data_IF_701715894640
#
_entry.id   IF_701715894640
#
_cell.length_a   1.000
_cell.length_b   1.000
_cell.length_c   1.000
_cell.angle_alpha   90.00
_cell.angle_beta   90.00
_cell.angle_gamma   90.00
#
_symmetry.space_group_name_H-M   'P 1'
#
loop_
_entity.id
_entity.type
_entity.pdbx_description
1 polymer ?
#
# COMPACT_ATOMS: atom_id res chain seq x y z
N UNK A 1 5.47 13.93 -19.42
CA UNK A 1 5.77 13.11 -18.64
C UNK A 1 5.05 12.73 -17.44
N UNK A 2 4.28 13.51 -16.98
CA UNK A 2 3.30 13.32 -16.11
C UNK A 2 2.36 12.59 -16.76
N UNK A 3 1.76 12.93 -17.46
CA UNK A 3 0.04 11.96 -18.10
C UNK A 3 0.51 10.81 -18.53
N UNK A 4 2.23 10.40 -18.75
CA UNK A 4 2.54 9.43 -19.18
C UNK A 4 2.23 8.06 -18.03
N UNK A 5 2.85 8.65 -16.42
CA UNK A 5 3.16 8.40 -15.51
C UNK A 5 1.33 7.78 -14.84
N UNK A 6 0.56 8.79 -14.97
CA UNK A 6 -1.12 8.89 -14.67
C UNK A 6 -1.33 7.68 -15.46
N UNK A 7 -0.89 7.25 -16.97
CA UNK A 7 -1.38 6.21 -17.62
C UNK A 7 -0.70 4.85 -16.87
N UNK A 8 0.37 5.16 -16.32
CA UNK A 8 1.17 3.60 -15.55
C UNK A 8 0.21 3.26 -15.02
N UNK A 9 -0.29 3.94 -13.86
CA UNK A 9 -0.84 4.04 -12.75
C UNK A 9 -2.27 3.25 -12.79
N UNK A 10 -2.96 4.43 -14.10
CA UNK A 10 -4.06 4.07 -13.74
C UNK A 10 -4.72 2.55 -14.57
N UNK A 11 -5.37 1.97 -13.93
CA UNK A 11 -5.92 0.68 -15.00
C UNK A 11 -7.30 1.13 -15.42
N UNK A 12 -7.34 -0.10 -16.73
CA UNK A 12 -8.24 -0.16 -17.68
C UNK A 12 -9.35 0.52 -17.18
N UNK A 13 -10.03 1.80 -17.88
CA UNK A 13 -11.67 2.07 -17.50
C UNK A 13 -11.69 3.24 -16.26
N UNK A 14 -10.35 3.44 -15.90
CA UNK A 14 -10.43 4.34 -14.52
C UNK A 14 -10.46 5.64 -15.38
N UNK A 15 -10.62 6.50 -14.19
CA UNK A 15 -10.76 7.89 -14.66
C UNK A 15 -9.51 9.06 -14.13
N UNK A 16 -9.15 10.15 -15.00
CA UNK A 16 -8.46 11.24 -14.60
C UNK A 16 -9.29 12.49 -15.15
N UNK A 17 -8.79 13.18 -14.05
CA UNK A 17 -9.65 14.58 -13.80
C UNK A 17 -8.38 15.69 -13.93
N UNK A 18 -8.34 16.65 -14.57
CA UNK A 18 -7.86 17.89 -14.76
C UNK A 18 -8.81 18.92 -14.31
N UNK A 19 -8.81 19.55 -13.33
CA UNK A 19 -9.07 20.74 -12.76
C UNK A 19 -8.21 21.89 -12.92
N UNK A 20 -8.49 22.75 -13.23
CA UNK A 20 -7.82 24.17 -13.31
C UNK A 20 -6.89 24.50 -14.96
N UNK A 21 -6.41 25.23 -15.19
CA UNK A 21 -5.78 25.52 -16.16
C UNK A 21 -4.94 24.44 -17.48
N UNK A 22 -5.06 24.08 -18.75
CA UNK A 22 -6.17 25.10 -19.68
C UNK A 22 -7.60 24.94 -19.61
N UNK A 23 -7.98 24.07 -18.91
CA UNK A 23 -9.77 23.64 -18.84
C UNK A 23 -10.26 25.17 -18.67
N UNK A 24 -11.61 25.46 -19.51
CA UNK A 24 -12.44 26.64 -19.21
C UNK A 24 -11.42 28.25 -19.37
N UNK A 25 -10.56 28.03 -20.53
CA UNK A 25 -9.54 29.24 -20.77
C UNK A 25 -10.34 29.94 -21.53
N UNK A 26 -11.31 30.03 -22.28
CA UNK A 26 -12.12 30.67 -22.82
C UNK A 26 -12.95 32.12 -21.83
N UNK A 27 -13.05 31.56 -20.93
CA UNK A 27 -13.20 31.75 -19.42
C UNK A 27 -12.18 33.08 -18.80
N UNK A 28 -11.24 32.30 -18.53
CA UNK A 28 -10.16 32.84 -17.63
C UNK A 28 -8.58 32.97 -17.91
N UNK A 29 -8.26 32.84 -19.11
CA UNK A 29 -7.06 33.63 -19.79
C UNK A 29 -6.53 34.70 -19.68
N UNK A 30 -7.26 35.88 -18.74
CA UNK A 30 -7.43 37.10 -18.65
C UNK A 30 -6.68 36.86 -17.31
N UNK A 31 -7.60 36.35 -16.49
CA UNK A 31 -7.45 36.27 -15.24
C UNK A 31 -5.86 35.21 -14.52
N UNK A 32 -5.21 34.52 -15.52
CA UNK A 32 -4.23 33.74 -15.03
C UNK A 32 -2.85 34.62 -16.24
N UNK A 33 -3.40 35.64 -16.83
CA UNK A 33 -2.61 36.66 -17.06
C UNK A 33 -1.81 35.87 -18.53
N UNK A 34 -2.29 34.77 -19.17
CA UNK A 34 -1.91 34.20 -20.41
C UNK A 34 -2.64 34.67 -21.71
N UNK A 35 -2.01 34.27 -23.10
CA UNK A 35 -2.54 34.61 -24.36
C UNK A 35 -3.75 33.53 -24.72
N UNK A 36 -4.63 33.57 -25.33
CA UNK A 36 -5.49 32.78 -25.63
C UNK A 36 -4.92 31.45 -26.64
N UNK A 37 -3.97 32.16 -26.94
CA UNK A 37 -3.09 31.19 -28.59
C UNK A 37 -2.12 30.16 -27.48
N UNK A 38 -1.77 30.56 -27.09
CA UNK A 38 -0.94 29.34 -25.14
C UNK A 38 -1.93 28.37 -24.53
N UNK A 39 -2.86 29.11 -24.30
CA UNK A 39 -3.89 28.27 -23.11
C UNK A 39 -4.22 27.15 -24.05
N UNK A 40 -4.75 27.75 -25.44
CA UNK A 40 -5.64 26.35 -26.26
C UNK A 40 -4.73 25.53 -26.85
N UNK A 41 -3.00 25.94 -26.82
CA UNK A 41 -2.37 25.39 -27.77
C UNK A 41 -2.17 24.08 -26.87
N UNK A 42 -1.56 24.78 -25.23
CA UNK A 42 -1.56 23.52 -24.11
C UNK A 42 -2.59 22.70 -24.07
N UNK A 43 -4.08 23.23 -23.98
CA UNK A 43 -5.09 21.82 -23.76
C UNK A 43 -5.54 21.33 -25.10
N UNK A 44 -5.07 21.65 -26.12
CA UNK A 44 -4.78 20.87 -27.84
C UNK A 44 -3.77 19.46 -27.05
N UNK A 45 -2.69 20.14 -26.89
CA UNK A 45 -1.23 19.17 -26.55
C UNK A 45 -2.12 18.26 -25.29
N UNK A 46 -2.46 18.21 -23.89
CA UNK A 46 -2.63 17.40 -23.40
C UNK A 46 -4.03 16.84 -24.00
N UNK A 47 -4.99 17.01 -25.03
CA UNK A 47 -5.58 15.68 -25.97
C UNK A 47 -5.29 15.07 -26.05
N UNK A 48 -4.66 15.71 -27.49
CA UNK A 48 -3.72 15.00 -28.49
C UNK A 48 -2.63 13.83 -27.48
N UNK A 49 -1.97 14.02 -26.52
CA UNK A 49 -1.58 13.47 -25.35
C UNK A 49 -2.70 11.90 -25.13
N UNK A 50 -3.07 12.59 -24.53
CA UNK A 50 -4.23 12.00 -24.15
C UNK A 50 -5.12 10.79 -24.79
N UNK A 51 -5.50 10.98 -26.40
CA UNK A 51 -5.89 10.20 -27.50
C UNK A 51 -4.47 9.41 -27.33
N UNK A 52 -3.05 9.38 -27.58
CA UNK A 52 -2.56 8.84 -28.33
C UNK A 52 -2.34 7.65 -27.12
N UNK A 53 -2.56 7.86 -25.84
CA UNK A 53 -2.86 6.93 -24.14
C UNK A 53 -3.93 6.06 -24.23
N UNK A 54 -4.84 6.19 -25.83
CA UNK A 54 -6.40 5.34 -25.90
C UNK A 54 -7.38 6.11 -24.64
N UNK A 55 -7.01 7.23 -24.41
CA UNK A 55 -8.10 7.92 -23.61
C UNK A 55 -9.04 8.60 -24.21
N UNK A 56 -10.48 8.69 -23.37
CA UNK A 56 -11.37 9.42 -24.28
C UNK A 56 -11.78 10.02 -23.16
N UNK A 57 -12.23 11.66 -23.71
CA UNK A 57 -12.98 12.77 -23.15
C UNK A 57 -14.22 12.60 -22.81
N UNK A 58 -14.54 12.52 -21.37
CA UNK A 58 -16.20 12.29 -21.23
C UNK A 58 -17.00 13.25 -21.11
N UNK A 59 -16.35 14.33 -20.28
CA UNK A 59 -16.70 15.23 -19.67
C UNK A 59 -16.06 16.19 -19.43
N UNK A 60 -16.52 17.60 -19.98
CA UNK A 60 -15.75 18.88 -19.61
C UNK A 60 -17.01 19.92 -18.98
N UNK A 61 -16.82 20.45 -17.86
CA UNK A 61 -17.42 21.62 -17.67
C UNK A 61 -16.96 22.38 -16.58
N UNK A 62 -17.26 23.87 -16.87
CA UNK A 62 -16.47 24.31 -15.81
C UNK A 62 -15.05 24.59 -15.79
N UNK A 63 -14.49 24.46 -14.68
CA UNK A 63 -12.96 24.41 -14.75
C UNK A 63 -12.24 22.72 -14.67
N UNK A 64 -13.03 22.02 -14.81
CA UNK A 64 -13.01 20.43 -14.75
C UNK A 64 -13.15 20.25 -16.63
N UNK A 65 -12.40 18.81 -16.70
CA UNK A 65 -12.09 17.89 -17.56
C UNK A 65 -11.69 16.60 -17.08
N UNK A 66 -12.85 15.45 -17.56
CA UNK A 66 -12.73 13.84 -17.34
C UNK A 66 -12.63 13.17 -18.46
N UNK A 67 -11.29 12.56 -18.64
CA UNK A 67 -10.98 11.51 -18.95
C UNK A 67 -11.12 9.86 -18.82
N UNK A 68 -11.33 9.20 -19.36
CA UNK A 68 -11.51 7.76 -18.94
C UNK A 68 -10.67 6.93 -20.28
N UNK A 69 -9.94 5.91 -19.51
CA UNK A 69 -8.89 5.57 -20.28
C UNK A 69 -9.70 3.89 -20.27
N UNK A 70 -9.32 3.66 -22.11
CA UNK A 70 -10.40 2.50 -22.55
C UNK A 70 -9.94 1.57 -22.10
N UNK A 71 -11.53 0.61 -22.13
CA UNK A 71 -11.13 -0.83 -21.21
C UNK A 71 -10.49 -1.78 -22.38
N UNK A 72 -11.13 -1.26 -23.66
CA UNK A 72 -9.87 -2.14 -24.76
C UNK A 72 -9.23 -1.51 -25.75
N UNK A 73 -8.04 -1.79 -25.70
CA UNK A 73 -6.54 -0.56 -26.68
C UNK A 73 -6.58 -1.82 -27.75
N UNK A 74 -7.71 -2.67 -28.10
CA UNK A 74 -7.02 -3.20 -29.82
C UNK A 74 -7.76 -2.20 -30.36
N UNK A 75 -8.75 -1.53 -30.33
CA UNK A 75 -8.96 -0.76 -31.43
C UNK A 75 -8.26 1.14 -31.22
N UNK A 76 -7.42 0.98 -30.52
CA UNK A 76 -6.39 2.15 -30.33
C UNK A 76 -5.33 1.99 -30.93
N UNK A 77 -5.10 2.21 -31.90
CA UNK A 77 -3.87 1.93 -32.89
C UNK A 77 -3.29 3.42 -32.56
N UNK A 78 -2.31 2.96 -31.22
CA UNK A 78 -0.74 4.11 -30.69
C UNK A 78 -0.26 3.97 -31.82
N UNK A 79 -0.22 5.65 -32.35
CA UNK A 79 0.95 6.19 -33.29
C UNK A 79 2.13 6.48 -32.47
N UNK A 80 3.08 5.81 -32.65
CA UNK A 80 4.41 5.88 -32.28
C UNK A 80 4.32 6.78 -30.70
N UNK A 81 4.26 5.93 -30.27
CA UNK A 81 4.58 5.83 -28.59
C UNK A 81 5.95 4.65 -28.10
N UNK A 82 6.87 5.84 -28.02
CA UNK A 82 8.27 5.39 -27.23
C UNK A 82 7.77 4.37 -26.04
N UNK A 83 7.95 2.85 -26.40
CA UNK A 83 7.80 1.78 -25.21
C UNK A 83 8.84 1.59 -24.03
N UNK A 84 8.31 1.28 -23.06
CA UNK A 84 9.44 1.45 -21.90
C UNK A 84 9.76 0.23 -21.61
N UNK A 85 11.17 0.14 -22.16
CA UNK A 85 11.84 -1.76 -21.90
C UNK A 85 12.55 -1.37 -20.25
N UNK A 86 11.88 -2.11 -19.44
CA UNK A 86 11.49 -2.46 -18.21
C UNK A 86 10.97 -3.93 -17.98
N UNK A 87 12.08 -4.61 -17.44
CA UNK A 87 11.58 -6.24 -16.65
C UNK A 87 10.55 -6.21 -15.45
N UNK A 88 10.32 -4.98 -15.34
CA UNK A 88 9.45 -4.51 -13.81
C UNK A 88 8.77 -3.32 -14.24
N UNK A 89 7.31 -3.16 -14.53
CA UNK A 89 6.80 -2.47 -14.61
C UNK A 89 6.42 -1.52 -13.18
N UNK A 90 5.91 -2.31 -12.38
CA UNK A 90 5.76 -2.07 -10.82
C UNK A 90 6.80 -1.63 -10.22
N UNK A 91 8.18 -1.72 -10.19
CA UNK A 91 9.53 -1.23 -9.73
C UNK A 91 9.12 0.39 -9.49
N UNK A 92 8.74 1.45 -8.63
CA UNK A 92 9.08 2.56 -8.50
C UNK A 92 9.82 2.98 -7.01
N UNK A 93 10.85 2.27 -6.37
CA UNK A 93 11.58 2.72 -5.60
C UNK A 93 12.92 3.10 -6.06
N UNK A 94 12.79 4.67 -5.79
CA UNK A 94 13.98 5.25 -6.04
C UNK A 94 14.40 5.31 -8.27
N UNK A 95 13.12 4.79 -8.65
CA UNK A 95 13.47 4.68 -10.32
C UNK A 95 13.21 5.90 -10.71
N UNK A 96 14.10 6.77 -11.66
CA UNK A 96 14.19 7.65 -12.42
C UNK A 96 12.57 7.63 -13.41
N UNK A 97 12.00 8.75 -13.51
CA UNK A 97 11.21 8.38 -14.35
C UNK A 97 11.58 8.66 -16.16
N UNK A 98 10.64 8.00 -17.13
CA UNK A 98 11.20 7.84 -18.29
C UNK A 98 9.79 8.02 -19.41
N UNK A 99 10.51 8.89 -20.15
CA UNK A 99 9.57 9.42 -21.09
C UNK A 99 8.99 8.65 -22.34
N UNK A 100 8.84 6.95 -21.79
CA UNK A 100 8.30 6.13 -22.38
C UNK A 100 6.86 5.52 -21.98
N UNK A 101 6.30 4.92 -22.25
CA UNK A 101 4.99 4.41 -21.98
C UNK A 101 5.02 2.68 -21.76
N UNK A 102 4.99 2.52 -20.55
CA UNK A 102 4.72 0.89 -20.01
C UNK A 102 3.68 0.03 -20.59
N UNK A 103 4.35 -0.62 -21.29
CA UNK A 103 3.04 -1.68 -21.82
C UNK A 103 2.35 -2.25 -21.29
N UNK A 104 0.85 -2.54 -21.78
CA UNK A 104 -0.01 -3.17 -21.04
C UNK A 104 -0.39 -4.55 -21.01
N UNK A 105 -0.05 -5.21 -20.01
CA UNK A 105 0.08 -6.75 -20.38
C UNK A 105 -1.35 -7.05 -20.90
N UNK A 106 -0.52 -8.18 -22.68
CA UNK A 106 -1.62 -8.18 -23.28
C UNK A 106 -2.68 -9.45 -22.92
N UNK A 107 -4.11 -8.94 -22.71
CA UNK A 107 -4.74 -9.53 -22.87
C UNK A 107 -5.88 -10.14 -23.70
N UNK A 108 -5.28 -11.38 -23.93
CA UNK A 108 -5.59 -12.38 -24.88
C UNK A 108 -7.02 -12.37 -25.43
N UNK A 109 -7.86 -13.21 -25.04
CA UNK A 109 -9.26 -12.66 -25.24
C UNK A 109 -10.19 -11.67 -25.26
N UNK A 110 -11.04 -11.59 -25.81
CA UNK A 110 -12.03 -9.94 -25.73
C UNK A 110 -12.88 -10.09 -24.13
N UNK A 111 -12.78 -11.65 -23.93
CA UNK A 111 -13.36 -12.00 -22.74
C UNK A 111 -12.26 -12.48 -21.31
N UNK A 112 -11.75 -11.84 -21.36
CA UNK A 112 -10.15 -12.64 -20.33
C UNK A 112 -10.41 -10.85 -19.56
N UNK A 113 -10.67 -11.46 -18.35
CA UNK A 113 -11.11 -10.73 -17.28
C UNK A 113 -10.22 -9.50 -17.32
N UNK A 114 -10.21 -8.25 -17.54
CA UNK A 114 -9.62 -7.39 -17.34
C UNK A 114 -9.34 -7.02 -15.62
N UNK A 115 -8.53 -7.22 -15.14
CA UNK A 115 -7.92 -6.94 -13.99
C UNK A 115 -8.99 -6.41 -13.17
N UNK A 116 -10.12 -6.63 -12.32
CA UNK A 116 -11.09 -5.56 -11.67
C UNK A 116 -12.78 -5.75 -11.83
N UNK A 117 -12.96 -7.14 -12.67
CA UNK A 117 -14.47 -7.73 -13.20
C UNK A 117 -14.93 -8.07 -11.94
N UNK A 118 -14.35 -8.56 -11.26
CA UNK A 118 -14.81 -9.40 -9.48
C UNK A 118 -14.70 -7.79 -8.65
N UNK A 119 -16.12 -7.63 -7.92
CA UNK A 119 -16.31 -6.55 -7.16
C UNK A 119 -15.63 -7.01 -5.66
N UNK A 120 -15.45 -6.01 -4.59
CA UNK A 120 -15.24 -6.41 -3.33
C UNK A 120 -16.17 -6.89 -2.79
N UNK A 121 -16.29 -7.89 -1.63
CA UNK A 121 -15.06 -8.75 -1.33
C UNK A 121 -14.39 -9.94 -1.90
N UNK A 122 -15.07 -10.19 -2.90
CA UNK A 122 -14.55 -10.92 -3.52
C UNK A 122 -13.12 -11.43 -4.50
N UNK A 123 -13.34 -10.10 -5.37
CA UNK A 123 -11.68 -9.66 -5.64
C UNK A 123 -10.48 -10.16 -4.20
N UNK A 124 -10.95 -9.99 -3.43
CA UNK A 124 -10.02 -10.27 -2.13
C UNK A 124 -9.24 -11.80 -1.71
N UNK A 125 -10.10 -12.64 -2.36
CA UNK A 125 -9.33 -13.99 -2.39
C UNK A 125 -9.22 -14.77 -3.95
N UNK A 126 -9.69 -13.60 -5.12
CA UNK A 126 -9.52 -14.27 -5.96
C UNK A 126 -8.07 -14.52 -6.36
N UNK A 127 -7.86 -15.61 -7.15
CA UNK A 127 -6.14 -15.88 -7.79
C UNK A 127 -5.85 -14.74 -8.59
N UNK A 128 -4.84 -13.54 -8.48
CA UNK A 128 -4.76 -12.54 -9.34
C UNK A 128 -4.12 -13.65 -10.83
N UNK A 129 -4.54 -12.56 -11.65
CA UNK A 129 -4.29 -13.25 -13.16
C UNK A 129 -2.47 -13.32 -13.33
N UNK A 130 -1.87 -12.14 -12.42
CA UNK A 130 0.09 -12.41 -12.56
C UNK A 130 -0.08 -13.80 -11.93
N UNK A 131 -0.88 -14.20 -11.07
CA UNK A 131 0.00 -15.35 -10.38
C UNK A 131 -0.54 -16.23 -11.28
N UNK A 132 -2.04 -16.44 -11.76
CA UNK A 132 -2.31 -17.69 -12.69
C UNK A 132 -1.61 -17.80 -13.83
N UNK A 133 -1.21 -17.06 -14.17
CA UNK A 133 0.27 -16.75 -15.62
C UNK A 133 1.68 -17.18 -15.34
N UNK A 134 1.80 -17.41 -13.97
CA UNK A 134 3.30 -17.53 -13.30
C UNK A 134 4.18 -16.75 -13.61
N UNK A 135 3.69 -14.90 -13.71
CA UNK A 135 4.39 -14.05 -13.69
C UNK A 135 5.24 -13.54 -12.13
N UNK A 136 4.86 -13.83 -11.59
CA UNK A 136 5.55 -13.96 -10.44
C UNK A 136 6.23 -15.21 -9.18
N UNK A 137 7.67 -14.54 -8.90
CA UNK A 137 8.44 -15.72 -8.93
C UNK A 137 8.20 -16.18 -7.50
N UNK A 138 8.08 -17.77 -7.95
CA UNK A 138 7.94 -18.57 -6.08
C UNK A 138 6.66 -18.46 -5.99
N UNK A 139 5.56 -17.82 -6.25
CA UNK A 139 4.56 -17.98 -5.87
C UNK A 139 3.24 -18.64 -7.23
N UNK A 140 3.07 -20.32 -6.50
CA UNK A 140 1.63 -20.68 -7.19
C UNK A 140 0.43 -20.24 -7.27
N UNK A 141 -0.59 -20.71 -7.82
CA UNK A 141 -2.16 -20.54 -7.06
C UNK A 141 -2.32 -21.59 -6.21
N UNK A 142 -1.82 -22.52 -5.81
CA UNK A 142 -2.17 -23.40 -4.69
C UNK A 142 -1.38 -22.66 -2.83
N UNK A 143 0.03 -22.26 -4.09
CA UNK A 143 0.35 -21.26 -2.43
C UNK A 143 -0.09 -20.28 -2.32
N UNK A 144 -0.63 -19.74 -3.12
CA UNK A 144 -1.46 -18.39 -2.84
C UNK A 144 -2.44 -18.33 -2.15
N UNK A 145 -3.40 -19.48 -2.06
CA UNK A 145 -4.68 -20.54 -1.57
C UNK A 145 -4.47 -20.44 -0.26
N UNK A 146 -3.01 -21.16 -0.01
CA UNK A 146 -2.82 -21.66 1.25
C UNK A 146 -2.35 -20.46 2.23
N UNK A 147 -1.45 -19.75 1.39
CA UNK A 147 -1.41 -18.05 2.12
C UNK A 147 -2.63 -17.55 2.57
N UNK A 148 -3.69 -17.44 2.10
CA UNK A 148 -4.79 -16.87 2.43
C UNK A 148 -5.97 -18.02 3.52
N UNK A 149 -5.59 -19.18 3.67
CA UNK A 149 -6.18 -19.92 4.32
C UNK A 149 -5.46 -19.82 5.98
N UNK A 150 -3.63 -19.68 5.76
CA UNK A 150 -2.59 -19.12 6.85
C UNK A 150 -3.32 -17.62 7.22
N UNK A 151 -3.39 -16.43 7.08
CA UNK A 151 -3.40 -15.38 7.57
C UNK A 151 -4.56 -15.34 7.91
N UNK A 152 -6.44 -16.43 7.09
CA UNK A 152 -7.37 -16.28 7.71
C UNK A 152 -7.24 -17.01 9.26
N UNK A 153 -6.22 -18.19 9.49
CA UNK A 153 -5.92 -18.48 10.81
C UNK A 153 -5.46 -17.54 11.93
N UNK A 154 -4.34 -16.77 11.19
CA UNK A 154 -3.31 -15.99 12.23
C UNK A 154 -4.05 -14.71 12.61
N UNK A 155 -4.98 -13.88 11.93
CA UNK A 155 -5.89 -12.93 12.13
C UNK A 155 -6.78 -13.38 13.33
N UNK A 156 -7.39 -14.62 13.03
CA UNK A 156 -8.56 -15.14 14.37
C UNK A 156 -7.76 -15.85 15.04
N UNK A 157 -6.18 -15.85 15.26
CA UNK A 157 -5.62 -16.10 16.66
C UNK A 157 -5.51 -14.66 17.25
N UNK A 158 -4.61 -13.68 16.08
CA UNK A 158 -4.47 -12.07 16.68
C UNK A 158 -6.11 -11.67 17.57
N UNK A 159 -7.70 -11.75 17.03
CA UNK A 159 -8.46 -11.19 17.37
C UNK A 159 -9.07 -11.70 18.79
N UNK A 160 -8.43 -13.18 19.36
CA UNK A 160 -8.88 -13.77 20.77
C UNK A 160 -7.99 -13.30 21.38
N UNK A 161 -6.21 -12.95 20.98
CA UNK A 161 -5.57 -12.51 21.80
C UNK A 161 -6.21 -11.10 21.94
N UNK A 162 -6.31 -10.03 21.36
CA UNK A 162 -6.65 -8.62 21.26
C UNK A 162 -7.92 -8.84 20.84
N UNK A 163 -9.14 -8.47 21.56
CA UNK A 163 -10.70 -8.20 21.31
C UNK A 163 -10.93 -7.00 20.31
N UNK A 164 -9.73 -5.86 20.27
CA UNK A 164 -10.29 -4.91 20.39
C UNK A 164 -9.81 -5.01 18.55
N UNK A 165 -9.72 -6.07 17.92
CA UNK A 165 -9.30 -6.02 16.58
C UNK A 165 -10.47 -5.89 15.52
N UNK A 166 -10.83 -5.61 14.67
CA UNK A 166 -12.25 -5.34 14.33
C UNK A 166 -13.18 -4.29 15.04
N UNK A 167 -12.60 -3.92 15.73
CA UNK A 167 -13.64 -2.96 16.54
C UNK A 167 -13.66 -1.69 16.12
N UNK A 168 -14.06 -0.13 16.37
CA UNK A 168 -13.95 1.30 15.97
C UNK A 168 -12.82 1.53 16.26
N UNK A 169 -12.03 1.17 17.42
CA UNK A 169 -10.56 1.08 18.19
C UNK A 169 -9.46 1.42 17.33
N UNK A 170 -9.31 0.09 16.14
CA UNK A 170 -8.12 0.12 15.04
C UNK A 170 -8.77 0.30 14.20
N UNK A 171 -8.27 1.96 13.47
CA UNK A 171 -8.94 2.51 12.18
C UNK A 171 -8.11 2.50 11.13
N UNK A 172 -6.80 3.01 11.53
CA UNK A 172 -5.62 3.00 10.79
C UNK A 172 -4.66 1.76 11.27
N UNK A 173 -4.70 0.99 10.49
CA UNK A 173 -3.82 -0.69 10.26
C UNK A 173 -2.46 -0.36 9.46
N UNK A 174 -1.39 -0.84 9.87
CA UNK A 174 -0.40 -0.88 9.15
C UNK A 174 0.25 -2.22 8.68
N UNK A 175 0.58 -2.71 8.17
CA UNK A 175 1.27 -4.08 7.42
C UNK A 175 2.70 -3.98 7.04
N UNK A 176 3.65 -3.90 7.80
CA UNK A 176 5.22 -3.62 7.59
C UNK A 176 5.91 -4.30 6.64
N UNK A 177 4.97 -5.74 6.55
CA UNK A 177 5.51 -6.34 5.48
C UNK A 177 4.34 -7.46 4.56
N UNK A 178 3.62 -6.99 3.72
CA UNK A 178 2.49 -7.45 3.74
C UNK A 178 2.53 -8.56 2.62
N UNK A 179 3.56 -8.76 2.38
CA UNK A 179 3.86 -10.28 1.07
C UNK A 179 2.52 -10.24 0.33
N UNK A 180 2.23 -11.19 -0.13
CA UNK A 180 0.64 -11.14 -0.86
C UNK A 180 -0.45 -9.90 -0.66
N UNK A 181 -0.15 -9.60 0.93
CA UNK A 181 -1.87 -8.75 1.38
C UNK A 181 -2.28 -9.31 2.22
N UNK A 182 -2.24 -10.99 2.26
CA UNK A 182 -2.97 -12.05 3.25
C UNK A 182 -3.35 -11.07 4.71
N UNK A 183 -2.54 -10.94 5.28
CA UNK A 183 -3.24 -10.11 6.77
C UNK A 183 -4.30 -9.30 6.15
N UNK A 184 -4.36 -7.45 4.75
CA UNK A 184 -4.96 -7.04 4.87
C UNK A 184 -6.56 -7.59 4.33
N UNK A 185 -6.32 -8.76 3.94
CA UNK A 185 -7.91 -9.42 2.96
C UNK A 185 -8.11 -9.88 4.21
N UNK A 186 -7.36 -11.08 5.15
CA UNK A 186 -8.28 -11.44 6.15
C UNK A 186 -8.68 -10.82 7.49
N UNK A 187 -8.19 -9.17 7.41
CA UNK A 187 -9.04 -8.67 8.45
C UNK A 187 -10.01 -7.23 8.18
N UNK A 188 -10.26 -7.82 6.45
CA UNK A 188 -11.24 -7.46 6.31
C UNK A 188 -12.26 -6.44 6.89
N UNK A 189 -12.64 -5.12 6.69
CA UNK A 189 -13.09 -4.59 7.75
C UNK A 189 -13.77 -3.52 6.92
N UNK A 190 -15.25 -2.95 7.09
CA UNK A 190 -15.46 -1.45 6.87
C UNK A 190 -15.35 -0.56 7.33
N UNK A 191 -14.85 -0.87 8.75
CA UNK A 191 -14.67 0.31 9.97
C UNK A 191 -12.92 0.68 9.67
N UNK A 192 -11.77 -0.41 9.04
CA UNK A 192 -10.47 0.00 9.18
C UNK A 192 -10.03 -0.39 7.80
N UNK A 193 -8.69 0.41 7.50
CA UNK A 193 -8.00 0.19 6.39
C UNK A 193 -6.91 -0.59 7.01
N UNK A 194 -6.12 -0.73 5.88
CA UNK A 194 -4.51 -1.26 6.01
C UNK A 194 -3.96 -0.96 5.07
N UNK A 195 -2.61 -0.25 5.30
CA UNK A 195 -1.77 0.34 4.57
C UNK A 195 -0.50 -0.86 4.56
N UNK A 196 -0.82 -1.22 3.17
CA UNK A 196 0.15 -2.38 2.67
C UNK A 196 1.41 -2.63 2.39
N UNK A 197 2.70 -2.25 3.22
CA UNK A 197 4.13 -1.98 2.58
C UNK A 197 4.60 -3.71 2.28
N UNK A 198 5.05 -3.21 1.31
CA UNK A 198 6.49 -4.10 0.52
C UNK A 198 7.84 -3.63 0.60
N UNK A 199 8.21 -4.68 1.89
CA UNK A 199 9.98 -4.44 2.11
C UNK A 199 10.34 -4.07 0.68
N UNK A 200 11.50 -3.35 0.31
CA UNK A 200 12.50 -2.73 -0.71
C UNK A 200 13.32 -4.53 -0.98
N UNK A 201 13.69 -4.97 0.10
CA UNK A 201 14.47 -6.41 0.24
C UNK A 201 13.88 -6.94 0.07
N UNK A 202 12.35 -7.19 0.18
CA UNK A 202 11.66 -8.79 0.39
C UNK A 202 11.17 -8.96 -1.48
N UNK A 203 11.00 -10.22 -1.94
CA UNK A 203 10.28 -9.99 -3.33
C UNK A 203 9.28 -8.95 -3.64
N UNK A 204 9.28 -8.63 -5.20
CA UNK A 204 8.50 -7.25 -5.87
C UNK A 204 6.94 -8.52 -5.26
N UNK A 205 6.16 -7.94 -4.82
CA UNK A 205 4.29 -8.25 -4.63
C UNK A 205 3.34 -7.58 -5.11
N UNK A 206 3.89 -6.07 -4.93
CA UNK A 206 2.83 -5.09 -4.81
C UNK A 206 1.95 -4.91 -5.43
N UNK A 207 1.75 -5.48 -7.26
CA UNK A 207 1.22 -5.39 -8.42
C UNK A 207 0.34 -6.97 -7.34
N UNK A 208 0.62 -8.11 -6.65
CA UNK A 208 -0.19 -8.32 -6.46
C UNK A 208 -1.39 -8.32 -5.63
N UNK A 209 -0.91 -7.01 -4.25
CA UNK A 209 -1.81 -5.89 -3.51
C UNK A 209 -2.40 -5.42 -4.54
N UNK A 210 -2.23 -5.13 -5.24
CA UNK A 210 -3.06 -4.07 -6.22
C UNK A 210 -3.86 -4.76 -6.84
N UNK A 211 -4.08 -5.88 -7.43
CA UNK A 211 -4.72 -6.99 -7.69
C UNK A 211 -5.85 -7.30 -7.00
N UNK A 212 -5.80 -7.64 -5.81
CA UNK A 212 -6.40 -7.72 -5.01
C UNK A 212 -7.58 -6.50 -4.77
N UNK A 213 -7.23 -5.55 -4.79
CA UNK A 213 -8.25 -4.36 -4.72
C UNK A 213 -7.62 -3.61 -3.31
N UNK A 214 -6.25 -3.80 -2.76
CA UNK A 214 -5.99 -3.36 -1.86
C UNK A 214 -4.56 -2.07 -2.11
N UNK A 215 -4.85 -1.46 -1.01
CA UNK A 215 -3.41 -0.01 -1.34
C UNK A 215 -2.47 -0.61 -0.68
N UNK A 216 -1.06 -0.10 -1.31
CA UNK A 216 0.23 -0.30 -0.67
C UNK A 216 1.28 0.38 -1.52
N UNK A 217 2.84 0.43 -0.90
CA UNK A 217 3.65 1.03 -0.98
C UNK A 217 5.04 -0.21 -0.60
N UNK A 218 6.04 0.35 -1.58
CA UNK A 218 7.14 0.12 -1.12
C UNK A 218 7.77 0.88 0.01
N UNK A 219 8.71 0.82 0.55
CA UNK A 219 9.57 1.39 1.93
C UNK A 219 10.42 0.48 2.09
N UNK A 220 11.82 0.93 2.47
CA UNK A 220 12.86 0.92 3.18
C UNK A 220 12.69 1.14 4.63
N UNK A 221 12.62 0.02 5.46
CA UNK A 221 12.01 0.14 7.07
C UNK A 221 13.88 0.97 7.94
N UNK A 222 14.84 0.63 6.68
CA UNK A 222 15.79 1.64 7.71
C UNK A 222 15.70 2.81 7.58
N UNK A 223 14.79 3.29 6.72
CA UNK A 223 14.34 4.99 6.67
C UNK A 223 13.06 5.40 6.68
N UNK A 224 13.05 6.66 7.44
CA UNK A 224 11.50 7.29 8.08
C UNK A 224 10.76 7.45 6.80
N UNK A 225 9.47 6.61 7.27
CA UNK A 225 8.02 6.52 6.28
C UNK A 225 7.73 7.76 6.15
N UNK A 226 7.42 8.00 4.88
CA UNK A 226 6.92 9.56 4.69
C UNK A 226 5.25 9.51 5.60
N UNK A 227 5.21 10.08 6.30
CA UNK A 227 3.68 9.94 7.17
C UNK A 227 3.46 10.94 7.68
N UNK A 228 3.05 11.91 8.06
CA UNK A 228 2.33 12.64 9.33
C UNK A 228 2.80 11.72 10.95
N UNK A 229 3.19 12.24 11.59
CA UNK A 229 4.21 11.40 12.70
C UNK A 229 2.03 10.98 13.43
N UNK A 230 2.15 9.89 14.53
CA UNK A 230 1.21 9.14 14.85
C UNK A 230 0.21 8.97 14.33
N UNK A 231 0.42 8.21 13.01
CA UNK A 231 -1.19 8.01 11.79
C UNK A 231 -1.64 6.49 12.06
N UNK A 232 -0.87 5.96 12.66
CA UNK A 232 -1.72 4.30 12.93
C UNK A 232 -2.19 4.16 14.72
N UNK A 233 -3.15 3.44 14.44
CA UNK A 233 -3.35 2.71 15.73
C UNK A 233 -3.22 1.28 16.13
N UNK A 234 -2.85 0.67 15.58
CA UNK A 234 -2.27 -0.53 14.83
C UNK A 234 -1.27 -1.16 14.02
N UNK A 235 -0.04 -1.73 14.31
CA UNK A 235 1.05 -1.98 13.53
C UNK A 235 0.84 -3.27 13.23
N UNK A 236 1.36 -4.18 12.32
CA UNK A 236 1.58 -5.35 11.80
C UNK A 236 2.60 -5.64 11.76
N UNK A 237 3.75 -6.35 12.19
CA UNK A 237 4.88 -6.71 11.78
C UNK A 237 5.66 -8.23 12.34
N UNK A 238 5.36 -8.74 10.43
CA UNK A 238 5.09 -10.17 10.46
C UNK A 238 6.41 -10.85 9.88
N UNK A 239 7.91 -11.20 10.68
CA UNK A 239 8.97 -11.57 10.27
C UNK A 239 9.74 -10.57 9.55
N UNK A 240 9.40 -8.89 10.20
CA UNK A 240 10.09 -7.62 9.60
C UNK A 240 11.60 -7.89 10.17
N UNK A 241 11.47 -7.78 11.35
CA UNK A 241 12.87 -8.22 12.34
C UNK A 241 13.86 -9.24 11.85
N UNK A 242 13.32 -10.29 11.37
CA UNK A 242 14.28 -11.37 10.51
C UNK A 242 14.49 -10.91 9.44
N UNK A 243 13.62 -10.39 8.22
CA UNK A 243 14.04 -9.92 7.30
C UNK A 243 14.81 -8.75 7.39
N UNK A 244 15.03 -7.98 8.03
CA UNK A 244 15.94 -6.75 8.01
C UNK A 244 17.29 -7.10 9.34
N UNK A 245 17.33 -7.87 9.44
CA UNK A 245 18.20 -8.51 10.17
C UNK A 245 19.95 -7.98 10.44
N UNK A 246 20.68 -8.14 9.07
CA UNK A 246 21.71 -7.90 8.43
C UNK A 246 21.78 -6.31 7.46
N UNK A 247 20.35 -5.58 7.62
CA UNK A 247 20.68 -4.54 7.04
C UNK A 247 20.50 -3.61 7.67
N UNK A 248 19.79 -3.04 8.68
CA UNK A 248 19.54 -2.23 9.70
C UNK A 248 19.39 -2.22 11.33
N UNK A 249 20.29 -1.80 12.10
CA UNK A 249 19.69 -1.49 13.21
C UNK A 249 18.45 -1.64 13.65
N UNK A 250 17.90 -2.93 14.47
CA UNK A 250 16.75 -2.87 15.25
C UNK A 250 16.18 -1.65 16.01
N UNK A 251 16.73 -1.29 16.97
CA UNK A 251 16.52 0.15 17.25
C UNK A 251 15.60 1.34 16.29
N UNK A 252 16.30 1.81 15.06
CA UNK A 252 16.24 2.44 13.63
C UNK A 252 13.90 1.89 13.49
N UNK A 253 14.30 0.78 12.91
CA UNK A 253 12.98 0.14 13.04
C UNK A 253 11.56 0.60 14.15
N UNK A 254 12.58 0.27 15.43
CA UNK A 254 11.43 0.23 16.56
C UNK A 254 11.30 1.52 16.78
N UNK A 255 11.99 2.55 16.70
CA UNK A 255 11.93 4.09 16.61
C UNK A 255 11.10 5.12 15.69
N UNK A 256 11.19 4.27 14.82
CA UNK A 256 10.38 4.74 13.29
C UNK A 256 8.63 4.07 14.21
N UNK A 257 8.56 2.90 13.85
CA UNK A 257 7.25 2.15 14.52
C UNK A 257 6.87 2.93 16.01
N UNK A 258 7.69 3.99 16.76
CA UNK A 258 7.44 4.77 17.92
C UNK A 258 6.81 6.21 16.89
N UNK A 259 7.39 6.54 16.45
CA UNK A 259 7.21 8.07 16.08
C UNK A 259 5.79 7.74 14.85
N UNK A 260 5.48 6.71 14.16
CA UNK A 260 4.13 6.91 13.55
C UNK A 260 2.98 5.62 14.31
N UNK A 261 2.97 4.99 15.34
CA UNK A 261 1.92 4.80 16.24
C UNK A 261 1.65 5.76 17.37
N UNK A 262 0.04 5.94 16.95
CA UNK A 262 -0.81 6.72 17.95
C UNK A 262 -0.72 5.97 19.94
N UNK A 263 -0.62 7.12 20.38
CA UNK A 263 -0.30 6.52 22.11
C UNK A 263 -1.54 5.71 22.11
N UNK A 264 -0.89 5.02 22.96
CA UNK A 264 -1.87 3.44 23.17
C UNK A 264 -2.57 2.70 21.91
N UNK A 265 -1.40 2.93 21.08
CA UNK A 265 -1.63 1.70 19.91
C UNK A 265 -0.82 0.99 20.15
N UNK A 266 -1.41 -0.31 19.25
CA UNK A 266 -0.69 -1.43 19.79
C UNK A 266 0.10 -2.15 18.03
N UNK A 267 1.21 -2.74 18.57
CA UNK A 267 1.78 -3.31 17.78
C UNK A 267 1.47 -4.72 17.84
N UNK A 268 1.80 -5.42 16.91
CA UNK A 268 1.74 -7.32 17.00
C UNK A 268 2.76 -7.77 16.20
N UNK A 269 3.80 -8.21 16.45
CA UNK A 269 4.72 -8.83 15.95
C UNK A 269 5.08 -10.34 15.75
N UNK A 270 5.30 -10.70 15.09
CA UNK A 270 5.14 -12.32 14.86
C UNK A 270 6.96 -12.53 14.13
N UNK A 271 7.62 -13.23 14.83
CA UNK A 271 8.83 -13.39 14.44
C UNK A 271 9.59 -14.57 15.18
N UNK A 272 10.28 -15.37 15.07
CA UNK A 272 10.92 -16.08 15.60
C UNK A 272 11.10 -15.57 17.38
N UNK A 273 11.35 -16.51 18.02
CA UNK A 273 11.67 -16.43 19.85
C UNK A 273 12.93 -15.40 20.18
N UNK A 274 13.39 -16.00 19.26
CA UNK A 274 15.33 -14.74 19.78
C UNK A 274 15.09 -13.91 19.48
N UNK A 275 14.80 -13.73 18.26
CA UNK A 275 14.62 -11.75 18.09
C UNK A 275 13.26 -11.00 18.49
N UNK A 276 12.65 -11.79 19.03
CA UNK A 276 11.32 -11.33 19.72
C UNK A 276 11.71 -10.78 21.20
N UNK A 277 12.32 -11.50 22.13
CA UNK A 277 13.47 -11.40 22.99
C UNK A 277 14.03 -10.50 23.17
N UNK A 278 15.06 -9.82 22.01
CA UNK A 278 15.64 -8.83 21.86
C UNK A 278 14.81 -7.24 21.38
N UNK A 279 13.62 -7.91 20.69
CA UNK A 279 12.83 -6.17 20.65
C UNK A 279 12.07 -6.39 21.81
N UNK A 280 11.49 -7.15 22.59
CA UNK A 280 11.21 -7.03 24.11
C UNK A 280 11.93 -6.30 25.17
N UNK A 281 13.02 -6.88 24.72
CA UNK A 281 13.87 -5.98 25.64
C UNK A 281 13.98 -4.21 25.38
N UNK A 282 14.16 -4.34 23.81
CA UNK A 282 13.88 -2.78 23.61
C UNK A 282 12.65 -1.77 23.78
N UNK A 283 11.78 -2.05 23.65
CA UNK A 283 10.68 -1.87 23.81
C UNK A 283 10.36 -2.05 25.58
N UNK A 284 10.64 -2.90 25.99
CA UNK A 284 10.28 -2.06 27.89
C UNK A 284 11.67 -1.22 28.09
N UNK A 285 12.45 -0.85 27.36
CA UNK A 285 13.61 0.60 27.71
C UNK A 285 12.52 1.47 26.75
N UNK A 286 11.45 1.31 25.69
CA UNK A 286 10.56 2.28 25.18
C UNK A 286 9.65 2.94 26.19
N UNK A 287 9.46 2.14 27.66
CA UNK A 287 7.72 2.03 28.28
C UNK A 287 6.30 1.36 27.31
N UNK A 288 6.85 0.28 26.68
CA UNK A 288 5.61 -0.13 26.18
C UNK A 288 5.31 -1.31 26.62
N UNK A 289 4.44 -1.63 26.97
CA UNK A 289 3.70 -3.15 27.77
C UNK A 289 3.80 -3.96 26.41
N UNK A 290 4.52 -4.97 26.93
CA UNK A 290 5.24 -6.04 26.22
C UNK A 290 3.99 -7.59 26.69
N UNK A 291 3.69 -7.77 26.11
CA UNK A 291 3.18 -9.72 26.39
C UNK A 291 3.59 -10.68 25.01
N UNK A 292 4.27 -11.68 25.42
CA UNK A 292 4.57 -12.79 25.16
C UNK A 292 3.48 -13.69 24.64
N UNK A 293 3.34 -14.29 23.49
CA UNK A 293 2.33 -15.66 23.54
C UNK A 293 2.53 -16.47 22.46
N UNK A 294 2.30 -17.73 22.47
CA UNK A 294 2.36 -18.95 21.75
C UNK A 294 1.79 -19.11 20.37
N UNK A 295 2.54 -19.77 19.72
CA UNK A 295 2.20 -19.40 18.31
C UNK A 295 0.42 -20.36 18.27
N UNK A 296 -0.21 -20.20 17.34
CA UNK A 296 -1.71 -20.96 17.49
C UNK A 296 -1.78 -22.48 17.24
N UNK A 297 -0.62 -23.05 16.57
CA UNK A 297 -0.12 -24.56 16.44
C UNK A 297 0.76 -25.05 17.77
N UNK A 298 0.52 -24.07 18.76
CA UNK A 298 1.44 -24.69 20.16
C UNK A 298 3.09 -24.27 20.17
N UNK A 299 3.04 -24.18 21.92
CA UNK A 299 3.98 -24.07 22.50
C UNK A 299 5.64 -24.40 22.01
N UNK A 300 5.48 -25.50 20.90
CA UNK A 300 6.78 -26.16 20.06
C UNK A 300 7.18 -25.59 19.18
N UNK A 301 6.43 -24.49 18.51
CA UNK A 301 6.92 -23.66 17.32
C UNK A 301 7.68 -22.57 17.82
N UNK A 302 8.73 -22.62 17.19
CA UNK A 302 9.94 -21.44 17.34
C UNK A 302 9.06 -19.94 17.47
N UNK A 303 8.48 -19.99 16.10
CA UNK A 303 7.79 -18.57 15.85
C UNK A 303 6.92 -18.04 17.24
N UNK A 304 6.58 -16.95 17.27
CA UNK A 304 5.75 -16.38 18.55
C UNK A 304 5.06 -15.15 18.17
N UNK A 305 4.03 -14.71 18.90
CA UNK A 305 3.60 -13.75 18.77
C UNK A 305 3.90 -12.64 20.02
N UNK A 306 4.65 -11.49 19.88
CA UNK A 306 4.12 -10.09 20.42
C UNK A 306 3.33 -9.35 20.40
N UNK A 307 2.67 -9.06 21.47
CA UNK A 307 1.58 -7.88 21.39
C UNK A 307 2.23 -7.10 22.21
N UNK A 308 2.22 -5.68 21.62
CA UNK A 308 2.75 -4.48 22.28
C UNK A 308 2.02 -3.13 22.26
N UNK A 309 1.66 -2.87 24.04
CA UNK A 309 1.00 -1.33 23.78
C UNK A 309 1.66 -0.13 23.99
N UNK A 310 2.36 0.92 23.06
CA UNK A 310 2.56 2.39 23.80
C UNK A 310 1.72 3.19 24.71
N UNK A 311 3.01 2.89 25.70
CA UNK A 311 1.62 3.39 26.54
C UNK A 311 1.85 5.13 26.36
N UNK A 312 0.74 5.91 26.69
CA UNK A 312 0.50 7.33 26.73
C UNK A 312 1.42 8.19 28.03
N UNK A 313 2.74 8.50 28.05
CA UNK A 313 3.32 9.36 29.09
C UNK A 313 3.94 10.38 28.51
N UNK A 314 2.94 11.50 30.03
CA UNK A 314 3.22 13.44 29.80
C UNK A 314 4.59 13.49 30.69
N UNK A 315 4.96 14.10 30.36
CA UNK A 315 6.28 14.37 31.05
C UNK A 315 5.62 15.25 32.51
N UNK A 316 4.96 15.03 33.59
CA UNK A 316 4.53 16.02 34.56
C UNK A 316 3.81 15.17 35.50
N UNK A 317 3.66 13.89 35.84
CA UNK A 317 2.60 13.47 37.40
C UNK A 317 3.64 12.84 38.67
N UNK A 318 4.51 13.87 38.52
CA UNK A 318 5.66 13.14 40.15
C UNK A 318 5.18 14.57 40.85
N UNK A 319 4.18 14.71 42.04
CA UNK A 319 4.15 15.24 43.10
C UNK A 319 3.04 15.09 43.77
N UNK A 320 3.45 13.67 44.32
CA UNK A 320 2.36 13.47 45.86
C UNK A 320 3.68 13.40 46.86
N UNK A 321 3.69 14.71 47.24
CA UNK A 321 4.57 15.00 48.71
C UNK A 321 3.80 14.13 49.59
N UNK A 322 5.31 13.92 49.90
CA UNK A 322 5.24 12.61 51.37
C UNK A 322 4.82 13.38 52.59
N UNK A 323 3.33 13.65 52.92
CA UNK A 323 3.10 14.07 54.22
C UNK A 323 3.82 12.79 55.10
N UNK A 324 4.41 12.73 55.59
CA UNK A 324 5.08 12.96 57.03
C UNK A 324 4.45 13.70 58.16
N UNK A 325 3.30 13.11 58.89
CA UNK A 325 3.08 13.77 60.08
C UNK A 325 2.51 12.75 60.86
#
# INVERSE_FOLDING_TARGET
>A
MYLKEVDRVLRPGGYWILSGPPINWKTYYKTWKRSKEDVQTEQRQIEALAESLCWEKKYEKGDMAIWKKKVNTKSCKSKSVNVCQTEDADDVWYKKMDTCVTPSPEVTNANDVAVGALKFPARLYAVPPRIANGLVDGVTTESYQEDNKLWKKHVNTYKRINNLIGTTRYRNVMDMNAGLGGFAAALESRKSWVMNVVPTIAKNTLGVIYERGLIGIYHDWCEGFSTYPRSYDLIHASGVFSLYKNECNLEDILLEMDRILRPEGTVIFRDEVDVLNKVRKIVGGMRWDAKIVDHEDGPLVPEKILVVVKQYWVAGSGNSTSNDQ
#
